data_IF_090953698293
#
_entry.id   IF_090953698293
#
_cell.length_a   1.000
_cell.length_b   1.000
_cell.length_c   1.000
_cell.angle_alpha   90.00
_cell.angle_beta   90.00
_cell.angle_gamma   90.00
#
_symmetry.space_group_name_H-M   'P 1'
#
loop_
_entity.id
_entity.type
_entity.pdbx_description
1 polymer ?
#
# COMPACT_ATOMS: atom_id res chain seq x y z
N UNK A 1 -5.92 -0.71 -26.61
CA UNK A 1 -6.04 -0.59 -25.53
C UNK A 1 -6.52 -1.26 -24.33
N UNK A 2 -6.44 -2.47 -24.22
CA UNK A 2 -7.35 -3.74 -23.25
C UNK A 2 -6.67 -4.53 -23.01
N UNK A 3 -4.98 -4.46 -22.58
CA UNK A 3 -4.09 -5.60 -21.59
C UNK A 3 -3.24 -5.29 -20.57
N UNK A 4 -2.86 -4.05 -20.29
CA UNK A 4 -2.17 -3.99 -18.71
C UNK A 4 -2.71 -4.15 -17.73
N UNK A 5 -4.34 -3.57 -17.23
CA UNK A 5 -5.14 -3.90 -16.57
C UNK A 5 -5.05 -5.37 -16.10
N UNK A 6 -5.15 -6.34 -16.49
CA UNK A 6 -5.05 -7.70 -16.19
C UNK A 6 -4.01 -8.41 -15.88
N UNK A 7 -2.73 -7.87 -16.04
CA UNK A 7 -1.75 -8.56 -15.30
C UNK A 7 -1.33 -8.39 -14.36
N UNK A 8 -1.75 -7.35 -13.20
CA UNK A 8 -1.85 -6.72 -11.86
C UNK A 8 -2.14 -8.11 -10.81
N UNK A 9 -3.54 -8.42 -11.44
CA UNK A 9 -4.47 -9.27 -10.55
C UNK A 9 -4.00 -10.55 -10.93
N UNK A 10 -3.20 -11.36 -11.34
CA UNK A 10 -2.57 -13.01 -11.43
C UNK A 10 -0.88 -12.72 -10.87
N UNK A 11 -0.38 -11.95 -10.09
CA UNK A 11 0.42 -12.02 -9.18
C UNK A 11 -0.05 -11.90 -7.41
N UNK A 12 -1.03 -11.90 -7.37
CA UNK A 12 -1.71 -11.84 -5.60
C UNK A 12 -1.54 -13.55 -5.90
N UNK A 13 -1.97 -14.38 -6.43
CA UNK A 13 -2.77 -15.94 -6.12
C UNK A 13 -1.27 -17.02 -5.89
N UNK A 14 -0.26 -16.44 -5.92
CA UNK A 14 0.75 -17.40 -5.57
C UNK A 14 1.54 -16.85 -4.81
N UNK A 15 1.69 -16.20 -4.13
CA UNK A 15 2.64 -16.41 -2.46
C UNK A 15 2.26 -17.38 -1.41
N UNK A 16 2.38 -18.75 -1.99
CA UNK A 16 2.03 -19.31 -0.64
C UNK A 16 3.16 -19.40 0.34
N UNK A 17 3.64 -18.06 0.75
CA UNK A 17 4.54 -18.10 1.85
C UNK A 17 3.11 -18.27 3.15
N UNK A 18 3.99 -19.86 3.87
CA UNK A 18 3.69 -19.26 5.21
C UNK A 18 3.97 -19.03 6.24
N UNK A 19 3.23 -17.54 6.27
CA UNK A 19 3.39 -16.52 7.20
C UNK A 19 2.27 -17.44 8.41
N UNK A 20 2.76 -18.06 9.27
CA UNK A 20 2.94 -18.55 10.47
C UNK A 20 4.04 -17.91 11.39
N UNK A 21 3.61 -17.62 12.56
CA UNK A 21 4.50 -16.93 14.11
C UNK A 21 5.66 -16.32 14.02
N UNK A 22 5.72 -14.89 14.31
CA UNK A 22 6.36 -14.83 15.33
C UNK A 22 5.63 -13.17 16.01
N UNK A 23 5.22 -13.65 17.12
CA UNK A 23 4.31 -13.18 18.00
C UNK A 23 4.91 -12.00 18.66
N UNK A 24 5.05 -10.90 18.23
CA UNK A 24 5.27 -9.87 18.61
C UNK A 24 4.19 -8.01 18.92
N UNK A 25 3.95 -7.67 20.43
CA UNK A 25 2.80 -6.96 20.69
C UNK A 25 3.39 -5.96 20.23
N UNK A 26 3.06 -5.10 19.47
CA UNK A 26 3.42 -3.91 18.45
C UNK A 26 2.59 -3.41 17.87
N UNK A 27 1.14 -3.77 17.84
CA UNK A 27 0.58 -3.37 16.56
C UNK A 27 -0.20 -1.70 17.24
N UNK A 28 0.28 -0.68 18.03
CA UNK A 28 -0.31 0.37 18.08
C UNK A 28 0.72 1.54 17.38
N UNK A 29 1.69 1.54 16.57
CA UNK A 29 2.83 2.46 16.31
C UNK A 29 2.70 2.83 15.05
N UNK A 30 1.75 2.34 14.02
CA UNK A 30 1.61 2.92 12.63
C UNK A 30 0.28 4.06 12.78
N UNK A 31 -0.57 3.93 13.42
CA UNK A 31 -1.84 4.93 13.57
C UNK A 31 -1.26 6.31 14.70
N UNK A 32 -0.15 6.00 15.68
CA UNK A 32 0.57 7.19 16.23
C UNK A 32 1.59 7.88 15.18
N UNK A 33 1.95 7.26 14.22
CA UNK A 33 3.11 8.04 13.42
C UNK A 33 2.22 8.69 12.36
N UNK A 34 0.98 8.29 11.59
CA UNK A 34 -0.03 8.89 11.14
C UNK A 34 -0.59 9.72 11.48
N UNK A 35 -0.74 10.08 13.01
CA UNK A 35 -1.38 11.11 13.71
C UNK A 35 -0.56 11.86 14.05
N UNK A 36 0.70 11.59 13.96
CA UNK A 36 2.32 12.64 14.44
C UNK A 36 3.33 12.54 12.72
N UNK A 37 2.41 12.34 11.76
CA UNK A 37 3.25 13.70 10.64
C UNK A 37 1.87 14.97 10.86
N UNK A 38 2.79 15.62 11.50
CA UNK A 38 2.59 16.44 12.46
C UNK A 38 2.45 18.37 11.78
N UNK A 39 1.44 18.00 11.51
CA UNK A 39 1.35 19.81 11.05
C UNK A 39 2.33 20.92 12.05
N UNK A 40 3.00 21.55 11.89
CA UNK A 40 4.22 22.17 12.84
C UNK A 40 2.55 23.17 13.56
N UNK A 41 2.75 23.67 14.88
CA UNK A 41 2.04 24.58 15.38
C UNK A 41 1.68 25.69 14.60
N UNK A 42 2.37 26.00 13.73
CA UNK A 42 2.00 27.16 12.74
C UNK A 42 1.29 26.51 11.75
N UNK A 43 0.96 25.30 11.38
CA UNK A 43 0.17 24.98 10.06
C UNK A 43 1.16 24.59 9.20
N UNK A 44 2.76 24.35 8.91
CA UNK A 44 3.78 24.07 8.40
C UNK A 44 3.72 22.57 8.00
N UNK A 45 3.62 21.81 6.73
CA UNK A 45 4.47 21.10 6.71
C UNK A 45 5.90 21.26 5.87
N UNK A 46 6.83 20.36 6.25
CA UNK A 46 7.88 19.94 6.66
C UNK A 46 8.57 20.01 4.76
N UNK A 47 9.68 20.78 4.72
CA UNK A 47 9.79 21.46 3.03
C UNK A 47 10.13 19.96 2.48
N UNK A 48 10.58 19.34 2.76
CA UNK A 48 10.88 17.41 2.43
C UNK A 48 9.78 16.91 1.67
N UNK A 49 8.25 17.15 2.04
CA UNK A 49 7.65 16.78 1.67
C UNK A 49 6.43 17.49 0.50
N UNK A 50 6.56 18.81 0.67
CA UNK A 50 6.23 19.53 -0.13
C UNK A 50 7.28 19.74 -1.50
N UNK A 51 7.86 19.72 -1.66
CA UNK A 51 9.29 19.19 -2.80
C UNK A 51 8.45 18.30 -3.97
N UNK A 52 8.69 16.65 -3.08
CA UNK A 52 8.29 15.32 -3.54
C UNK A 52 6.79 15.64 -4.23
N UNK A 53 6.27 16.46 -3.02
CA UNK A 53 4.65 16.22 -3.66
C UNK A 53 4.28 17.04 -4.99
N UNK A 54 5.41 18.10 -5.26
CA UNK A 54 5.16 18.85 -6.52
C UNK A 54 6.23 18.38 -7.22
N UNK A 55 7.01 17.24 -7.21
CA UNK A 55 7.49 16.21 -8.44
C UNK A 55 6.27 15.17 -8.67
N UNK A 56 5.70 15.23 -7.73
CA UNK A 56 4.43 13.69 -8.23
C UNK A 56 3.59 14.45 -9.01
N UNK A 57 3.23 16.17 -8.81
CA UNK A 57 2.16 16.66 -9.03
C UNK A 57 2.40 16.84 -10.80
N UNK A 58 3.76 17.05 -10.89
CA UNK A 58 4.48 17.71 -12.51
C UNK A 58 4.76 16.16 -13.07
N UNK A 59 4.48 14.52 -12.54
CA UNK A 59 4.40 13.81 -13.72
C UNK A 59 3.01 13.11 -13.70
N UNK A 60 1.96 13.52 -13.09
CA UNK A 60 0.37 12.99 -12.81
C UNK A 60 -0.61 14.16 -12.44
N UNK A 61 -1.27 13.88 -12.72
CA UNK A 61 -2.82 15.07 -12.55
C UNK A 61 -3.54 14.72 -11.08
N UNK A 62 -2.66 14.79 -10.57
CA UNK A 62 -3.26 14.10 -8.99
C UNK A 62 -3.75 15.48 -8.20
N UNK A 63 -4.39 15.49 -7.06
CA UNK A 63 -4.71 16.83 -6.07
C UNK A 63 -3.44 16.44 -5.53
N UNK A 64 -3.37 18.32 -5.29
CA UNK A 64 -2.27 18.56 -3.72
C UNK A 64 -2.23 17.77 -2.49
N UNK A 65 -3.50 16.98 -2.26
CA UNK A 65 -3.98 16.33 -0.64
C UNK A 65 -3.17 14.95 -1.09
N UNK A 66 -3.49 14.95 -1.90
CA UNK A 66 -2.83 12.71 -2.74
C UNK A 66 -1.29 13.15 -2.74
N UNK A 67 -0.98 14.04 -3.44
CA UNK A 67 0.44 14.17 -3.47
C UNK A 67 1.19 14.29 -2.37
N UNK A 68 0.61 14.85 -1.27
CA UNK A 68 1.28 15.03 -0.14
C UNK A 68 1.25 13.76 0.67
N UNK A 69 -0.15 13.05 0.98
CA UNK A 69 -0.12 11.82 1.43
C UNK A 69 0.46 10.96 0.33
N UNK A 70 1.24 10.58 -0.32
CA UNK A 70 2.37 10.00 -1.41
C UNK A 70 3.32 10.61 -0.81
N UNK A 71 3.56 11.38 -0.58
CA UNK A 71 5.20 12.22 -0.57
C UNK A 71 5.81 11.80 0.57
N UNK A 72 4.57 11.98 2.09
CA UNK A 72 4.75 11.48 3.34
C UNK A 72 5.15 9.48 3.19
N UNK A 73 3.90 8.97 2.72
CA UNK A 73 3.74 7.72 2.82
C UNK A 73 5.63 7.07 1.94
N UNK A 74 5.99 7.60 0.54
CA UNK A 74 7.44 7.44 0.25
C UNK A 74 8.74 7.78 0.97
N UNK A 75 8.41 8.75 1.86
CA UNK A 75 9.73 9.30 2.94
C UNK A 75 9.61 8.20 3.84
N UNK A 76 8.45 7.95 4.53
CA UNK A 76 8.70 6.66 5.67
C UNK A 76 9.14 5.35 4.87
N UNK A 77 8.32 5.25 4.04
CA UNK A 77 9.00 4.13 3.46
C UNK A 77 10.56 3.83 2.69
N UNK A 78 11.33 4.77 2.41
CA UNK A 78 12.12 4.55 2.84
C UNK A 78 13.13 4.33 3.74
N UNK A 79 12.85 4.71 4.88
CA UNK A 79 13.68 4.31 6.25
C UNK A 79 13.21 3.35 7.05
N UNK A 80 11.63 2.67 7.05
CA UNK A 80 11.54 2.11 7.22
C UNK A 80 12.25 0.44 6.77
N UNK A 81 12.59 -0.69 7.98
CA UNK A 81 13.04 -1.45 7.78
C UNK A 81 12.49 -2.99 7.90
N UNK A 82 11.19 -2.62 8.19
CA UNK A 82 10.02 -4.00 7.27
C UNK A 82 9.92 -3.77 6.02
N UNK A 83 10.15 -2.46 5.52
CA UNK A 83 9.89 -2.20 3.92
C UNK A 83 11.15 -2.65 3.02
N UNK A 84 12.37 -2.35 3.69
CA UNK A 84 13.48 -2.58 2.93
C UNK A 84 13.83 -4.38 2.88
N UNK A 85 13.55 -5.10 4.14
CA UNK A 85 13.14 -6.55 3.98
C UNK A 85 12.22 -7.36 2.83
N UNK A 86 10.69 -6.62 2.96
CA UNK A 86 9.99 -6.72 1.95
C UNK A 86 10.10 -6.54 0.43
N UNK A 87 11.23 -5.21 0.46
CA UNK A 87 11.69 -5.56 -1.31
C UNK A 87 13.03 -6.19 -1.53
N UNK A 88 13.73 -6.54 -0.52
CA UNK A 88 14.53 -8.18 -0.47
C UNK A 88 14.07 -9.14 -0.47
N UNK A 89 13.11 -9.56 -0.63
CA UNK A 89 12.26 -10.57 -0.87
C UNK A 89 11.74 -10.25 -2.46
N UNK A 90 11.55 -9.29 -2.85
CA UNK A 90 11.15 -9.30 -4.83
C UNK A 90 12.15 -10.08 -5.33
N UNK A 91 11.51 -10.92 -6.37
CA UNK A 91 12.58 -11.09 -7.41
C UNK A 91 12.91 -9.36 -8.40
N UNK A 92 14.02 -9.83 -8.57
CA UNK A 92 14.89 -8.56 -8.54
C UNK A 92 14.96 -8.29 -10.13
N UNK A 93 14.56 -9.06 -10.62
CA UNK A 93 13.74 -9.01 -12.33
C UNK A 93 12.26 -8.42 -12.30
N UNK A 94 11.61 -8.54 -11.62
CA UNK A 94 10.04 -8.10 -11.19
C UNK A 94 10.45 -6.53 -10.98
N UNK A 95 11.33 -6.03 -10.26
CA UNK A 95 11.21 -4.39 -9.67
C UNK A 95 11.82 -4.03 -10.79
N UNK A 96 12.76 -4.51 -11.81
CA UNK A 96 13.46 -4.18 -13.23
C UNK A 96 12.53 -3.97 -14.18
N UNK A 97 11.70 -5.20 -14.37
CA UNK A 97 10.40 -5.38 -15.45
C UNK A 97 9.48 -4.38 -15.38
N UNK A 98 8.71 -4.44 -13.99
CA UNK A 98 7.97 -3.23 -13.75
C UNK A 98 8.56 -1.46 -13.92
N UNK A 99 9.49 -1.24 -13.19
CA UNK A 99 10.71 -0.31 -13.85
C UNK A 99 10.78 0.02 -15.08
N UNK A 100 10.73 -0.92 -16.30
CA UNK A 100 10.85 -0.86 -17.87
C UNK A 100 9.84 -0.88 -18.37
N UNK A 101 8.65 -1.20 -17.84
CA UNK A 101 7.38 -1.27 -18.48
C UNK A 101 6.30 0.01 -17.73
N UNK A 102 7.21 0.75 -17.06
CA UNK A 102 6.02 2.11 -16.16
C UNK A 102 6.71 3.37 -16.23
N UNK A 103 5.85 4.48 -16.97
CA UNK A 103 6.03 5.73 -17.20
C UNK A 103 6.00 6.15 -16.35
N UNK A 104 6.49 7.43 -15.72
CA UNK A 104 6.79 8.36 -14.46
C UNK A 104 4.77 8.76 -13.89
N UNK A 105 4.04 9.18 -14.94
CA UNK A 105 2.76 8.91 -15.12
C UNK A 105 1.89 7.85 -14.74
N UNK A 106 2.45 6.56 -15.02
CA UNK A 106 1.99 5.27 -14.34
C UNK A 106 1.87 4.80 -12.82
N UNK A 107 3.05 5.43 -12.91
CA UNK A 107 4.13 5.37 -11.43
C UNK A 107 3.20 6.06 -10.17
N UNK A 108 3.12 7.57 -10.52
CA UNK A 108 2.28 7.85 -9.60
C UNK A 108 1.14 8.12 -9.65
N UNK A 109 0.31 7.64 -10.51
CA UNK A 109 -1.19 7.01 -10.85
C UNK A 109 -1.39 5.69 -9.94
N UNK A 110 -0.66 4.43 -9.84
CA UNK A 110 -0.61 3.69 -9.40
C UNK A 110 -0.69 3.88 -7.79
N UNK A 111 0.49 4.76 -7.27
CA UNK A 111 0.95 4.96 -5.82
C UNK A 111 -0.72 5.78 -5.53
N UNK A 112 -1.28 6.92 -6.18
CA UNK A 112 -2.72 7.00 -6.02
C UNK A 112 -3.66 6.34 -5.74
N UNK A 113 -3.92 5.41 -6.91
CA UNK A 113 -4.84 4.00 -6.28
C UNK A 113 -4.37 3.39 -5.08
N UNK A 114 -3.08 2.68 -4.95
CA UNK A 114 -3.02 1.87 -3.85
C UNK A 114 -3.79 2.51 -2.01
N UNK A 115 -2.74 4.37 -2.41
CA UNK A 115 -3.01 5.32 -1.30
C UNK A 115 -4.65 5.08 -1.10
N UNK A 116 -5.72 4.93 -2.21
CA UNK A 116 -7.19 5.20 -2.31
C UNK A 116 -7.73 4.09 -1.79
N UNK A 117 -7.39 2.84 -2.23
CA UNK A 117 -7.42 1.26 -1.32
C UNK A 117 -7.21 1.48 -0.19
N UNK A 118 -5.86 1.79 0.90
CA UNK A 118 -5.26 1.80 1.81
C UNK A 118 -6.48 2.78 3.00
N UNK A 119 -6.87 4.03 2.15
CA UNK A 119 -7.77 4.68 3.03
C UNK A 119 -9.64 4.05 2.63
N UNK A 120 -9.53 3.48 1.76
CA UNK A 120 -11.03 2.98 1.27
C UNK A 120 -11.28 0.98 2.20
N UNK A 121 -10.22 0.48 2.56
CA UNK A 121 -9.96 -0.66 3.63
C UNK A 121 -10.38 -0.48 5.15
N UNK A 122 -9.74 1.14 5.45
CA UNK A 122 -10.24 1.96 6.83
C UNK A 122 -11.92 2.14 6.81
N UNK A 123 -12.35 2.54 6.04
CA UNK A 123 -13.94 2.38 5.57
C UNK A 123 -14.22 1.09 5.63
N UNK A 124 -14.19 0.20 4.92
CA UNK A 124 -14.70 -1.37 4.45
C UNK A 124 -14.26 -1.36 6.11
N UNK A 125 -13.28 -2.04 6.51
CA UNK A 125 -12.79 -2.41 8.18
C UNK A 125 -13.26 -1.72 9.13
N UNK A 126 -14.36 -0.58 8.89
CA UNK A 126 -15.21 0.03 9.84
C UNK A 126 -16.10 -1.12 10.69
N UNK A 127 -16.56 -1.75 10.06
CA UNK A 127 -17.53 -3.13 10.54
C UNK A 127 -16.81 -3.93 9.91
N UNK A 128 -15.62 -4.97 10.88
CA UNK A 128 -14.83 -6.02 10.19
C UNK A 128 -15.72 -7.18 9.85
N UNK A 129 -16.41 -7.43 10.70
CA UNK A 129 -17.28 -8.71 10.79
C UNK A 129 -18.51 -8.40 9.20
N UNK A 130 -18.78 -7.37 8.93
CA UNK A 130 -19.84 -7.05 7.76
C UNK A 130 -18.31 -6.87 6.56
N UNK A 131 -17.16 -6.66 6.59
CA UNK A 131 -16.04 -6.64 5.36
C UNK A 131 -15.99 -8.12 5.63
N UNK A 132 -15.79 -8.82 5.75
CA UNK A 132 -15.89 -10.48 5.53
C UNK A 132 -16.82 -11.07 4.56
N UNK A 133 -18.04 -10.72 5.14
CA UNK A 133 -18.89 -11.31 4.46
C UNK A 133 -19.59 -10.82 3.15
N UNK A 134 -18.96 -9.39 2.61
CA UNK A 134 -18.74 -8.35 1.45
C UNK A 134 -17.88 -8.96 0.74
N UNK A 135 -16.66 -9.25 1.42
CA UNK A 135 -15.33 -9.06 0.49
C UNK A 135 -15.90 -11.13 -0.14
N UNK A 136 -16.23 -12.27 0.87
CA UNK A 136 -16.66 -13.16 0.28
C UNK A 136 -17.53 -13.69 -0.84
N UNK A 137 -18.80 -12.53 -1.09
CA UNK A 137 -19.65 -12.38 -2.02
C UNK A 137 -19.11 -11.94 -3.28
N UNK A 138 -18.54 -11.17 -3.23
CA UNK A 138 -16.89 -10.62 -4.48
C UNK A 138 -16.20 -11.30 -4.39
N UNK A 139 -15.99 -12.73 -4.10
CA UNK A 139 -15.00 -13.77 -4.11
C UNK A 139 -13.85 -13.05 -4.00
N UNK A 140 -12.98 -12.21 -3.40
CA UNK A 140 -12.04 -11.76 -2.86
C UNK A 140 -11.36 -12.14 -1.74
N UNK A 141 -11.98 -13.58 -1.09
CA UNK A 141 -10.96 -14.22 -0.52
C UNK A 141 -11.25 -15.90 -0.89
N UNK A 142 -9.98 -16.41 -0.22
CA UNK A 142 -10.07 -18.00 -0.59
C UNK A 142 -10.99 -18.57 -0.07
N UNK A 143 -11.33 -19.44 -0.59
CA UNK A 143 -12.38 -20.28 0.04
C UNK A 143 -12.38 -21.14 1.43
N UNK A 144 -10.89 -21.43 1.41
CA UNK A 144 -10.37 -22.39 2.49
C UNK A 144 -10.01 -21.61 3.31
N UNK A 145 -9.97 -19.97 2.97
CA UNK A 145 -10.00 -19.16 4.27
C UNK A 145 -11.02 -18.29 4.63
N UNK A 146 -11.98 -18.42 4.51
CA UNK A 146 -13.16 -17.91 4.23
C UNK A 146 -13.50 -18.10 6.00
N UNK A 147 -13.70 -19.23 6.48
CA UNK A 147 -13.87 -19.84 8.19
C UNK A 147 -13.11 -19.16 8.91
N UNK A 148 -12.03 -18.99 8.60
CA UNK A 148 -10.57 -18.61 9.75
C UNK A 148 -11.18 -17.03 9.90
N UNK A 149 -11.27 -16.15 8.53
CA UNK A 149 -11.63 -14.86 8.50
C UNK A 149 -12.85 -14.26 9.37
N UNK A 150 -14.07 -15.08 8.92
CA UNK A 150 -15.15 -15.26 9.93
C UNK A 150 -14.80 -15.13 11.53
N UNK A 151 -14.05 -15.36 11.77
CA UNK A 151 -13.48 -15.73 13.49
C UNK A 151 -12.75 -15.00 13.57
N UNK A 152 -11.77 -14.37 12.78
CA UNK A 152 -10.75 -13.42 13.34
C UNK A 152 -10.99 -12.41 12.02
N UNK A 153 -12.08 -10.91 12.17
CA UNK A 153 -11.98 -10.76 10.87
C UNK A 153 -10.81 -9.25 10.77
N UNK A 154 -10.07 -9.25 11.28
CA UNK A 154 -9.33 -8.15 12.00
C UNK A 154 -7.54 -8.48 10.94
N UNK A 155 -8.18 -9.85 11.37
CA UNK A 155 -6.25 -10.54 10.27
C UNK A 155 -6.75 -10.30 9.21
N UNK A 156 -8.16 -10.53 8.19
CA UNK A 156 -7.77 -9.82 6.82
C UNK A 156 -7.98 -8.29 7.07
N UNK A 157 -8.40 -7.39 8.07
CA UNK A 157 -7.69 -6.84 7.26
C UNK A 157 -6.30 -6.13 7.63
N UNK A 158 -5.75 -6.98 8.88
CA UNK A 158 -4.12 -6.91 8.03
C UNK A 158 -3.51 -7.23 7.20
N UNK A 159 -4.10 -8.67 6.66
CA UNK A 159 -3.58 -9.23 5.28
C UNK A 159 -4.12 -8.25 4.32
N UNK A 160 -5.01 -7.29 4.32
CA UNK A 160 -5.72 -6.68 3.28
C UNK A 160 -4.98 -5.59 3.20
N UNK A 161 -4.11 -4.89 4.62
CA UNK A 161 -3.07 -3.65 4.23
C UNK A 161 -2.27 -3.85 3.98
N UNK A 162 -1.20 -4.94 4.24
CA UNK A 162 -0.45 -5.39 4.01
C UNK A 162 -0.38 -6.00 2.40
N UNK A 163 -0.94 -6.67 1.78
CA UNK A 163 -1.03 -6.67 0.55
C UNK A 163 -0.98 -5.28 -0.29
N UNK A 164 -1.85 -4.22 -0.28
CA UNK A 164 -2.27 -3.03 -0.56
C UNK A 164 -0.88 -2.07 -0.07
N UNK A 165 -0.04 -2.52 0.73
CA UNK A 165 1.48 -1.29 1.01
C UNK A 165 2.16 -2.17 0.40
N UNK A 166 2.77 -3.39 0.54
CA UNK A 166 3.57 -4.05 -0.49
C UNK A 166 3.04 -4.15 -1.97
N UNK A 167 2.32 -3.84 -2.52
CA UNK A 167 1.88 -3.18 -4.05
C UNK A 167 2.37 -1.84 -4.02
N UNK A 168 2.16 -0.56 -2.87
CA UNK A 168 2.45 0.91 -2.73
C UNK A 168 4.21 0.63 -2.98
N UNK A 169 4.73 0.13 -1.52
CA UNK A 169 5.90 0.12 -1.74
C UNK A 169 7.08 -1.02 -3.44
N UNK A 170 6.64 -1.57 -3.44
CA UNK A 170 6.93 -2.31 -5.06
C UNK A 170 6.58 -1.67 -6.07
N UNK A 171 5.74 -0.35 -6.57
CA UNK A 171 5.50 0.40 -7.37
C UNK A 171 6.69 1.59 -6.90
N UNK A 172 6.49 2.07 -6.21
CA UNK A 172 7.33 3.02 -5.54
C UNK A 172 9.12 2.41 -6.12
N UNK A 173 9.28 1.57 -5.27
CA UNK A 173 10.61 1.48 -5.61
C UNK A 173 11.38 0.82 -7.09
N UNK A 174 10.14 0.36 -7.99
CA UNK A 174 10.21 0.61 -9.23
C UNK A 174 9.97 1.59 -10.09
N UNK A 175 9.44 3.11 -9.40
CA UNK A 175 9.98 4.69 -9.98
C UNK A 175 11.07 5.07 -9.10
N UNK A 176 11.87 4.28 -8.66
CA UNK A 176 13.20 5.01 -7.47
C UNK A 176 13.06 5.36 -6.28
N UNK A 177 11.50 5.51 -6.06
CA UNK A 177 11.00 5.99 -5.20
C UNK A 177 10.97 7.67 -5.29
N UNK A 178 11.07 8.09 -6.50
CA UNK A 178 10.68 9.57 -7.10
C UNK A 178 12.12 10.34 -6.69
#
# INVERSE_FOLDING_TARGET
>A
MKLVTFCLALFLCNVNGQFGMLNRNDGAKVEDNLQEASIGVDGTVDAKYESLARELQSAAPISAEDALHIAILLEEAKIDAETAVLLSQMPKEAVQELKASSTPIEIVNGLKANLHELKAVEILFSNPERAVIEMEKEGLIEKKRVDFYKKNPSVLKDDTNKAIYFAFVSLAAAGGYL
#
